data_IF_243566349419
#
_entry.id   IF_243566349419
#
_cell.length_a   1.000
_cell.length_b   1.000
_cell.length_c   1.000
_cell.angle_alpha   90.00
_cell.angle_beta   90.00
_cell.angle_gamma   90.00
#
_symmetry.space_group_name_H-M   'P 1'
#
loop_
_entity.id
_entity.type
_entity.pdbx_description
1 polymer ?
#
# COMPACT_ATOMS: atom_id res chain seq x y z
N UNK A 1 23.77 34.22 14.85
CA UNK A 1 22.19 35.53 13.99
C UNK A 1 21.91 34.29 13.12
N UNK A 2 20.52 33.85 12.93
CA UNK A 2 20.12 33.77 11.47
C UNK A 2 19.53 34.93 11.19
N UNK A 3 20.15 34.98 9.65
CA UNK A 3 19.00 36.56 8.60
C UNK A 3 19.06 35.55 7.29
N UNK A 4 17.45 36.17 6.94
CA UNK A 4 17.60 35.79 5.71
C UNK A 4 16.00 36.73 5.76
N UNK A 5 15.55 36.40 4.03
CA UNK A 5 14.34 37.48 4.37
C UNK A 5 13.06 36.91 4.95
N UNK A 6 12.65 36.06 4.10
CA UNK A 6 11.48 35.13 4.82
C UNK A 6 12.31 33.66 5.79
N UNK A 7 11.90 34.29 6.70
CA UNK A 7 11.54 33.23 8.19
C UNK A 7 10.60 32.58 8.66
N UNK A 8 10.33 30.92 8.81
CA UNK A 8 8.61 30.39 9.17
C UNK A 8 9.77 29.30 9.95
N UNK A 9 8.79 29.75 11.10
CA UNK A 9 9.05 29.33 12.49
C UNK A 9 8.01 27.94 12.63
N UNK A 10 8.99 26.39 12.76
CA UNK A 10 7.64 25.38 12.77
C UNK A 10 8.38 24.43 13.78
N UNK A 11 7.56 24.75 14.93
CA UNK A 11 8.63 24.46 16.59
C UNK A 11 9.11 22.72 15.73
N UNK A 12 7.63 21.86 15.45
CA UNK A 12 8.26 20.87 16.03
C UNK A 12 7.74 19.92 14.22
N UNK A 13 8.00 19.09 14.00
CA UNK A 13 8.06 18.36 12.43
C UNK A 13 7.75 17.36 12.55
N UNK A 14 6.66 16.45 12.88
CA UNK A 14 6.23 15.21 13.03
C UNK A 14 6.86 14.10 11.41
N UNK A 15 6.22 13.20 11.94
CA UNK A 15 6.43 12.23 10.77
C UNK A 15 5.77 12.17 9.40
N UNK A 16 4.38 12.78 10.16
CA UNK A 16 3.42 12.57 8.81
C UNK A 16 2.46 13.65 9.47
N UNK A 17 1.57 14.90 8.58
CA UNK A 17 0.86 15.48 8.75
C UNK A 17 0.46 16.57 7.87
N UNK A 18 -0.71 17.26 7.97
CA UNK A 18 -0.91 18.34 7.09
C UNK A 18 -0.26 19.88 6.79
N UNK A 19 0.30 19.88 8.36
CA UNK A 19 1.62 20.61 8.25
C UNK A 19 2.57 20.58 7.56
N UNK A 20 3.44 19.10 7.68
CA UNK A 20 4.32 18.86 6.76
C UNK A 20 4.79 18.60 5.95
N UNK A 21 2.87 18.37 5.03
CA UNK A 21 2.86 18.60 3.88
C UNK A 21 2.14 19.78 3.70
N UNK A 22 2.14 21.17 4.17
CA UNK A 22 2.33 22.45 4.00
C UNK A 22 3.38 22.58 3.48
N UNK A 23 4.68 22.41 4.72
CA UNK A 23 5.67 23.11 4.13
C UNK A 23 6.61 22.09 3.31
N UNK A 24 6.18 21.17 3.06
CA UNK A 24 6.79 20.18 1.65
C UNK A 24 5.97 21.20 0.30
N UNK A 25 4.89 21.18 0.13
CA UNK A 25 4.62 21.71 -0.91
C UNK A 25 4.88 22.99 -1.03
N UNK A 26 4.64 23.81 0.05
CA UNK A 26 5.53 25.87 0.03
C UNK A 26 7.11 25.25 -0.56
N UNK A 27 8.18 24.80 0.54
CA UNK A 27 9.14 24.82 -0.03
C UNK A 27 9.44 24.45 -1.27
N UNK A 28 8.54 23.38 -1.57
CA UNK A 28 8.88 23.29 -3.08
C UNK A 28 8.60 24.18 -4.04
N UNK A 29 7.28 25.03 -4.41
CA UNK A 29 6.42 26.14 -5.21
C UNK A 29 7.80 26.96 -4.61
N UNK A 30 8.51 27.61 -3.88
CA UNK A 30 9.11 28.88 -3.36
C UNK A 30 10.48 28.43 -3.36
N UNK A 31 10.89 27.65 -3.68
CA UNK A 31 12.76 26.96 -3.96
C UNK A 31 13.23 28.13 -4.52
N UNK A 32 12.95 29.25 -5.47
CA UNK A 32 14.12 29.96 -5.95
C UNK A 32 14.04 31.17 -5.18
N UNK A 33 12.84 31.26 -3.78
CA UNK A 33 13.06 32.14 -3.09
C UNK A 33 13.94 32.48 -1.55
N UNK A 34 14.41 33.62 -1.20
CA UNK A 34 15.43 33.60 -0.03
C UNK A 34 14.36 33.17 1.44
N UNK A 35 14.18 31.83 1.62
CA UNK A 35 13.54 31.33 2.54
C UNK A 35 14.14 30.61 3.95
N UNK A 36 14.59 30.74 4.79
CA UNK A 36 14.98 29.98 6.00
C UNK A 36 13.84 29.46 7.01
N UNK A 37 13.40 27.63 6.93
CA UNK A 37 12.13 26.84 8.17
C UNK A 37 13.26 26.88 8.99
N UNK A 38 12.69 27.55 10.28
CA UNK A 38 13.32 27.28 11.55
C UNK A 38 12.43 26.65 12.13
N UNK A 39 13.09 25.29 13.08
CA UNK A 39 12.61 24.29 14.13
C UNK A 39 13.59 24.00 15.47
N UNK A 40 12.64 23.67 15.93
CA UNK A 40 13.07 22.91 17.19
C UNK A 40 13.21 21.50 17.34
N UNK A 41 12.44 20.45 16.59
CA UNK A 41 12.71 19.29 16.85
C UNK A 41 11.68 18.66 15.56
N UNK A 42 12.19 17.41 15.21
CA UNK A 42 11.69 17.26 13.81
C UNK A 42 11.93 15.63 13.85
N UNK A 43 10.92 14.95 12.80
CA UNK A 43 11.40 13.98 12.43
C UNK A 43 12.63 14.05 10.99
N UNK A 44 13.75 13.22 11.16
CA UNK A 44 14.41 13.01 10.72
C UNK A 44 14.23 13.20 8.33
N UNK A 45 13.38 12.02 8.65
CA UNK A 45 12.96 12.05 7.47
C UNK A 45 12.15 13.16 6.65
N UNK A 46 11.52 14.02 7.39
CA UNK A 46 10.47 14.55 6.78
C UNK A 46 11.10 16.08 6.69
N UNK A 47 12.16 16.28 7.98
CA UNK A 47 13.89 17.35 7.39
C UNK A 47 14.34 17.01 5.77
N UNK A 48 14.85 16.08 5.97
CA UNK A 48 15.42 15.31 4.55
C UNK A 48 14.28 15.62 3.41
N UNK A 49 13.42 15.65 3.50
CA UNK A 49 11.92 15.80 2.29
C UNK A 49 12.27 17.18 2.15
N UNK A 50 12.08 17.74 2.61
CA UNK A 50 11.78 19.52 2.67
C UNK A 50 13.51 20.46 2.42
N UNK A 51 13.84 19.86 2.98
CA UNK A 51 15.70 20.30 2.90
C UNK A 51 16.26 20.40 1.35
N UNK A 52 15.48 19.58 0.52
CA UNK A 52 15.95 19.14 -0.91
C UNK A 52 15.55 20.57 -1.52
N UNK A 53 14.56 21.54 -0.90
CA UNK A 53 13.77 22.85 -1.88
C UNK A 53 14.36 23.93 -1.10
N UNK A 54 14.60 24.23 0.36
CA UNK A 54 14.90 25.35 1.42
C UNK A 54 15.74 24.98 2.21
N UNK A 55 16.00 26.18 2.72
CA UNK A 55 17.03 25.78 4.04
C UNK A 55 16.15 26.01 5.28
N UNK A 56 16.75 24.53 5.90
CA UNK A 56 16.35 24.29 7.44
C UNK A 56 17.07 24.46 8.31
N UNK A 57 17.06 25.35 9.64
CA UNK A 57 17.95 25.41 10.52
C UNK A 57 16.89 25.11 12.18
N UNK A 58 18.34 23.91 12.59
CA UNK A 58 17.58 23.93 14.03
C UNK A 58 18.03 25.22 15.10
N UNK A 59 16.59 25.08 15.73
CA UNK A 59 16.96 26.38 16.73
C UNK A 59 17.64 25.92 17.95
N UNK A 60 18.75 26.71 18.26
CA UNK A 60 19.02 26.53 19.63
C UNK A 60 19.52 27.64 20.41
N UNK A 61 18.38 28.67 20.50
CA UNK A 61 18.22 30.60 20.93
C UNK A 61 19.08 31.00 20.27
N UNK A 62 19.38 31.18 18.89
CA UNK A 62 19.67 31.93 17.89
C UNK A 62 19.30 33.61 18.10
N UNK A 63 19.17 34.71 17.74
CA UNK A 63 18.84 35.60 17.51
C UNK A 63 18.47 35.66 15.76
N UNK A 64 17.35 35.87 15.67
CA UNK A 64 16.69 36.09 14.15
C UNK A 64 16.57 37.49 13.55
N UNK A 65 17.44 37.55 12.64
CA UNK A 65 16.96 38.81 11.40
C UNK A 65 16.05 38.78 10.32
N UNK A 66 14.75 39.02 10.11
CA UNK A 66 14.60 38.74 8.82
C UNK A 66 13.19 40.02 8.10
N UNK A 67 13.09 40.13 7.50
CA UNK A 67 12.26 40.99 6.70
C UNK A 67 10.69 40.63 6.83
N UNK A 68 10.50 39.39 6.97
CA UNK A 68 9.01 38.78 7.56
C UNK A 68 8.85 37.56 7.99
N UNK A 69 8.63 37.16 9.39
CA UNK A 69 8.31 35.94 10.26
C UNK A 69 7.33 35.34 10.09
N UNK A 70 7.22 34.34 9.79
CA UNK A 70 5.89 33.44 9.86
C UNK A 70 6.05 32.66 11.30
N UNK A 71 4.66 32.30 11.75
CA UNK A 71 4.76 31.41 12.82
C UNK A 71 3.75 30.59 12.27
N UNK A 72 4.07 29.15 12.97
CA UNK A 72 3.27 28.04 12.79
C UNK A 72 2.47 28.20 14.01
N UNK A 73 1.37 28.73 14.34
CA UNK A 73 1.03 28.04 15.72
C UNK A 73 1.50 28.22 16.80
N UNK A 74 2.88 27.95 17.27
CA UNK A 74 3.79 28.13 18.02
C UNK A 74 4.32 29.85 17.94
N UNK A 75 4.44 30.38 18.89
CA UNK A 75 5.24 31.65 19.09
C UNK A 75 6.50 31.73 20.05
N UNK A 76 6.74 30.89 20.60
CA UNK A 76 7.27 30.98 21.94
C UNK A 76 8.92 31.77 22.03
N UNK A 77 9.38 31.72 20.06
CA UNK A 77 10.49 32.26 19.94
C UNK A 77 10.30 33.94 19.81
N UNK A 78 9.22 34.68 19.67
CA UNK A 78 9.05 36.02 19.37
C UNK A 78 9.95 36.92 20.08
N UNK A 79 10.27 36.65 21.07
CA UNK A 79 11.49 37.92 21.80
C UNK A 79 12.75 38.07 21.10
N UNK A 80 13.41 36.79 20.46
CA UNK A 80 14.18 36.31 19.93
C UNK A 80 14.42 36.91 18.19
N UNK A 81 13.06 37.24 18.12
CA UNK A 81 13.08 37.58 16.08
C UNK A 81 13.57 39.04 16.01
N UNK A 82 13.72 39.92 15.51
CA UNK A 82 14.18 41.42 14.89
C UNK A 82 13.38 41.23 13.37
N UNK A 83 11.86 41.99 13.11
CA UNK A 83 11.33 41.55 12.29
C UNK A 83 10.81 42.79 11.68
N UNK A 84 10.48 42.87 10.19
CA UNK A 84 9.76 44.22 9.57
C UNK A 84 8.07 43.66 9.80
N UNK A 85 7.95 42.11 9.48
CA UNK A 85 6.88 41.96 9.34
C UNK A 85 6.26 40.83 10.11
N UNK A 86 5.38 41.15 11.34
CA UNK A 86 5.11 39.24 11.68
C UNK A 86 3.58 38.63 11.83
N UNK A 87 3.63 37.49 11.40
CA UNK A 87 2.83 37.17 10.28
C UNK A 87 2.35 35.88 11.18
N UNK A 88 1.29 35.37 11.39
CA UNK A 88 0.60 34.10 12.14
C UNK A 88 -0.09 33.09 10.86
N UNK A 89 0.33 31.97 10.87
CA UNK A 89 -0.94 31.34 9.63
C UNK A 89 -1.27 30.55 10.39
N UNK A 90 -2.59 30.41 10.81
CA UNK A 90 -3.84 29.41 10.84
C UNK A 90 -4.49 28.38 10.30
N UNK A 91 -3.78 27.06 10.92
CA UNK A 91 -3.84 26.13 10.15
C UNK A 91 -5.39 24.97 10.67
N UNK A 92 -6.32 25.28 12.28
CA UNK A 92 -6.92 24.53 12.67
C UNK A 92 -8.16 25.00 12.32
N UNK A 93 -9.16 24.42 12.35
CA UNK A 93 -10.46 25.14 13.27
C UNK A 93 -10.29 25.08 14.58
N UNK A 94 -9.99 25.90 15.26
CA UNK A 94 -9.50 26.40 16.39
C UNK A 94 -11.17 25.87 17.98
N UNK A 95 -12.09 26.21 16.85
CA UNK A 95 -13.30 26.29 17.48
C UNK A 95 -14.11 24.77 17.89
N UNK A 96 -13.66 24.45 16.60
CA UNK A 96 -14.02 22.56 16.80
C UNK A 96 -12.76 21.73 17.66
N UNK A 97 -11.62 22.41 17.80
CA UNK A 97 -10.62 21.34 18.43
C UNK A 97 -10.72 21.85 20.04
N UNK A 98 -11.69 23.36 20.27
CA UNK A 98 -11.92 23.70 22.04
C UNK A 98 -10.54 24.67 22.50
N UNK A 99 -9.73 24.79 21.03
CA UNK A 99 -7.82 25.10 21.64
C UNK A 99 -8.06 26.64 21.34
N UNK A 100 -7.70 27.26 22.50
CA UNK A 100 -7.19 28.88 22.05
C UNK A 100 -6.28 28.98 21.16
N UNK A 101 -6.28 29.75 19.72
CA UNK A 101 -5.10 29.62 19.20
C UNK A 101 -4.28 31.10 20.00
N UNK A 102 -2.94 30.95 19.59
CA UNK A 102 -2.00 31.71 20.26
C UNK A 102 -2.36 33.21 19.47
N UNK A 103 -2.17 34.56 20.45
CA UNK A 103 -1.42 35.39 19.99
C UNK A 103 -0.69 36.27 20.36
N UNK A 104 -0.63 37.09 20.04
CA UNK A 104 0.94 38.36 20.15
C UNK A 104 0.75 39.79 20.13
N UNK A 105 1.12 40.92 20.91
CA UNK A 105 0.71 42.45 20.04
C UNK A 105 1.82 42.52 18.91
N UNK A 106 3.18 42.13 19.10
CA UNK A 106 3.58 41.87 17.66
C UNK A 106 3.61 41.37 16.64
N UNK A 107 2.30 40.39 16.63
CA UNK A 107 1.93 39.64 15.31
C UNK A 107 0.85 40.61 14.73
N UNK A 108 1.13 41.42 13.41
CA UNK A 108 0.16 42.53 12.80
C UNK A 108 -0.25 41.91 11.86
N UNK A 109 0.16 40.60 11.55
CA UNK A 109 -0.79 39.98 10.17
C UNK A 109 -1.17 38.34 10.52
N UNK A 110 -2.64 38.30 10.45
CA UNK A 110 -3.06 36.41 10.71
C UNK A 110 -3.72 36.27 9.28
N UNK A 111 -2.83 34.97 9.05
CA UNK A 111 -3.63 34.29 7.81
C UNK A 111 -4.24 32.75 8.31
N UNK A 112 -5.72 32.81 7.65
CA UNK A 112 -6.08 31.85 7.60
C UNK A 112 -6.12 30.81 6.06
N UNK A 113 -5.67 29.71 6.74
CA UNK A 113 -6.20 28.65 5.68
C UNK A 113 -7.17 28.52 4.38
N UNK A 114 -7.99 28.75 5.62
CA UNK A 114 -9.57 28.53 4.60
C UNK A 114 -10.47 29.38 5.38
N UNK A 115 -11.26 29.88 4.47
CA UNK A 115 -12.24 30.54 5.10
C UNK A 115 -12.93 30.24 6.06
N UNK A 116 -13.28 29.06 6.67
CA UNK A 116 -13.70 28.44 7.60
C UNK A 116 -13.08 28.79 9.04
N UNK A 117 -12.06 28.48 8.65
CA UNK A 117 -10.43 28.48 9.47
C UNK A 117 -10.24 30.56 9.81
N UNK A 118 -10.55 31.42 9.04
CA UNK A 118 -10.64 33.20 9.47
C UNK A 118 -11.77 33.38 10.04
N UNK A 119 -12.75 32.46 9.79
CA UNK A 119 -14.24 33.02 10.43
C UNK A 119 -14.28 32.43 12.00
N UNK A 120 -13.72 31.20 12.37
CA UNK A 120 -13.56 30.93 13.58
C UNK A 120 -12.46 31.27 14.19
N UNK A 121 -11.28 31.69 13.55
CA UNK A 121 -10.45 32.69 14.59
C UNK A 121 -10.34 34.23 14.82
N UNK A 122 -11.23 34.58 14.00
CA UNK A 122 -12.35 35.92 14.27
C UNK A 122 -12.68 35.76 15.38
N UNK A 123 -13.72 35.47 15.26
CA UNK A 123 -14.73 34.43 16.29
C UNK A 123 -14.38 34.12 17.37
N UNK A 124 -13.07 33.33 17.83
CA UNK A 124 -12.24 33.52 19.21
C UNK A 124 -11.28 34.67 19.45
N UNK A 125 -10.49 35.20 18.39
CA UNK A 125 -9.95 35.96 18.93
C UNK A 125 -10.09 37.52 18.73
N UNK A 126 -10.53 38.05 17.98
CA UNK A 126 -11.50 38.97 17.35
C UNK A 126 -10.65 39.67 16.41
N UNK A 127 -9.75 39.06 15.89
CA UNK A 127 -8.18 39.49 15.10
C UNK A 127 -9.07 38.90 13.77
N UNK A 128 -8.95 39.80 12.26
CA UNK A 128 -9.36 39.81 10.93
C UNK A 128 -8.23 39.06 11.01
N UNK A 129 -8.42 38.10 10.03
CA UNK A 129 -7.73 37.18 9.29
C UNK A 129 -7.80 37.01 8.03
N UNK A 130 -6.68 37.03 7.07
CA UNK A 130 -6.81 37.22 5.58
C UNK A 130 -6.85 35.75 4.89
N UNK A 131 -7.14 35.58 3.88
CA UNK A 131 -7.06 34.19 3.19
C UNK A 131 -6.62 34.07 2.55
N UNK A 132 -5.43 32.80 3.26
CA UNK A 132 -4.43 32.25 2.13
C UNK A 132 -4.42 30.71 2.25
N UNK A 133 -4.69 30.44 1.00
CA UNK A 133 -4.81 28.75 0.78
C UNK A 133 -3.63 28.27 0.82
N UNK A 134 -3.58 26.81 1.27
CA UNK A 134 -2.15 26.32 0.85
C UNK A 134 -1.56 26.23 -0.28
N UNK A 135 -0.39 26.27 -0.61
CA UNK A 135 0.13 25.85 -1.50
C UNK A 135 -0.03 24.74 -1.78
N UNK A 136 -0.23 23.89 -3.51
CA UNK A 136 -0.22 22.60 -4.00
C UNK A 136 0.92 22.34 -4.93
N UNK A 137 2.01 21.90 -4.90
CA UNK A 137 2.93 21.20 -6.43
C UNK A 137 3.02 19.88 -6.05
N UNK A 138 2.11 19.11 -7.22
CA UNK A 138 2.36 17.43 -7.18
C UNK A 138 3.11 17.36 -8.76
N UNK A 139 3.74 16.35 -8.16
CA UNK A 139 4.75 16.03 -9.51
C UNK A 139 4.19 14.93 -10.14
N UNK A 140 4.60 14.73 -11.34
CA UNK A 140 3.16 13.82 -12.13
C UNK A 140 3.73 12.14 -11.59
N UNK A 141 2.43 11.25 -10.93
CA UNK A 141 2.74 10.38 -10.08
C UNK A 141 3.35 9.03 -10.69
N UNK A 142 4.29 8.53 -10.36
CA UNK A 142 5.09 7.38 -10.68
C UNK A 142 3.66 5.97 -10.80
N UNK A 143 3.87 5.28 -11.84
CA UNK A 143 2.89 4.03 -11.78
C UNK A 143 3.66 3.07 -10.56
N UNK A 144 2.67 2.66 -10.19
CA UNK A 144 3.56 1.57 -9.20
C UNK A 144 2.96 -0.13 -9.86
N UNK A 145 3.92 -0.58 -9.55
CA UNK A 145 4.08 -1.94 -10.40
C UNK A 145 3.32 -2.77 -9.54
N UNK A 146 2.39 -3.47 -10.14
CA UNK A 146 1.68 -4.17 -8.78
C UNK A 146 1.67 -5.54 -9.16
N UNK A 147 2.93 -6.70 -8.10
CA UNK A 147 3.49 -7.62 -8.59
C UNK A 147 2.52 -8.63 -7.48
N UNK A 148 2.23 -9.96 -8.58
CA UNK A 148 1.38 -10.88 -7.47
C UNK A 148 2.25 -12.66 -7.51
N UNK A 149 2.68 -13.05 -6.27
CA UNK A 149 3.01 -14.59 -6.39
C UNK A 149 1.69 -15.25 -5.22
N UNK A 150 2.14 -16.78 -5.68
CA UNK A 150 1.15 -17.43 -5.35
C UNK A 150 2.21 -18.48 -5.04
N UNK A 151 2.58 -18.95 -4.05
CA UNK A 151 3.56 -19.52 -4.10
C UNK A 151 4.08 -19.89 -2.73
N UNK A 152 4.33 -20.89 -2.17
CA UNK A 152 5.44 -21.49 -0.73
C UNK A 152 6.79 -20.67 -1.20
N UNK A 153 7.25 -20.32 0.10
CA UNK A 153 8.27 -19.52 -0.04
C UNK A 153 9.32 -20.36 0.22
N UNK A 154 9.68 -21.53 -0.39
CA UNK A 154 10.97 -22.54 -0.11
C UNK A 154 11.98 -21.95 -1.13
N UNK A 155 13.45 -22.93 -0.63
CA UNK A 155 13.87 -22.05 -1.77
C UNK A 155 14.01 -22.99 -2.85
N UNK A 156 13.60 -23.91 -3.26
CA UNK A 156 12.74 -24.59 -4.68
C UNK A 156 11.89 -23.74 -5.47
N UNK A 157 11.08 -22.81 -4.84
CA UNK A 157 9.92 -22.22 -4.91
C UNK A 157 10.87 -20.49 -5.36
N UNK A 158 12.49 -20.36 -5.37
CA UNK A 158 12.74 -19.37 -5.63
C UNK A 158 12.85 -18.10 -4.87
N UNK A 159 12.52 -18.16 -3.17
CA UNK A 159 12.36 -17.04 -2.32
C UNK A 159 13.74 -16.50 -2.62
N UNK A 160 14.89 -16.81 -2.95
CA UNK A 160 16.28 -15.81 -2.74
C UNK A 160 15.98 -15.04 -4.13
N UNK A 161 15.38 -15.38 -5.21
CA UNK A 161 15.08 -14.79 -6.22
C UNK A 161 13.96 -13.60 -6.09
N UNK A 162 13.43 -13.65 -5.73
CA UNK A 162 12.01 -13.03 -4.84
C UNK A 162 12.84 -11.75 -4.57
N UNK A 163 13.83 -12.33 -3.36
CA UNK A 163 14.78 -11.52 -2.32
C UNK A 163 15.59 -10.21 -3.60
N UNK A 164 15.82 -11.01 -4.06
CA UNK A 164 17.26 -10.51 -5.06
C UNK A 164 16.45 -9.18 -6.17
N UNK A 165 15.06 -10.03 -6.59
CA UNK A 165 14.46 -9.11 -7.69
C UNK A 165 13.58 -8.10 -6.68
N UNK A 166 13.29 -7.92 -6.01
CA UNK A 166 12.83 -7.31 -4.87
C UNK A 166 13.80 -5.69 -4.83
N UNK A 167 15.28 -6.45 -4.50
CA UNK A 167 16.31 -5.36 -3.87
C UNK A 167 16.99 -4.81 -5.50
N UNK A 168 16.54 -5.46 -6.60
CA UNK A 168 16.99 -4.67 -8.27
C UNK A 168 15.84 -3.69 -7.99
N UNK A 169 14.49 -3.75 -8.16
CA UNK A 169 13.32 -2.95 -8.01
C UNK A 169 13.71 -1.54 -7.51
N UNK A 170 13.87 -2.01 -5.63
CA UNK A 170 14.70 -1.11 -4.75
C UNK A 170 15.67 -0.19 -5.12
N UNK A 171 17.04 -0.36 -5.67
CA UNK A 171 17.72 0.14 -6.12
C UNK A 171 17.92 1.01 -7.66
N UNK A 172 16.80 0.82 -7.92
CA UNK A 172 16.38 1.26 -9.63
C UNK A 172 15.20 2.37 -9.14
N UNK A 173 14.62 2.28 -7.90
CA UNK A 173 13.80 3.36 -7.77
C UNK A 173 12.66 3.11 -7.88
N UNK A 174 11.89 1.95 -8.53
CA UNK A 174 11.07 1.49 -9.15
C UNK A 174 9.90 1.73 -8.05
N UNK A 175 8.87 2.17 -7.95
CA UNK A 175 7.83 1.74 -6.90
C UNK A 175 6.99 0.43 -7.19
N UNK A 176 6.56 0.06 -6.54
CA UNK A 176 6.23 -1.25 -6.45
C UNK A 176 5.58 -1.55 -5.49
N UNK A 177 4.45 -2.70 -5.43
CA UNK A 177 3.75 -3.33 -4.33
C UNK A 177 3.54 -4.59 -4.75
N UNK A 178 4.39 -5.89 -3.81
CA UNK A 178 4.69 -7.11 -4.08
C UNK A 178 3.61 -8.00 -3.00
N UNK A 179 2.45 -8.52 -3.61
CA UNK A 179 1.17 -9.31 -3.06
C UNK A 179 2.00 -10.79 -2.86
N UNK A 180 2.38 -11.32 -1.85
CA UNK A 180 2.64 -13.30 -1.69
C UNK A 180 1.68 -13.94 -0.57
N UNK A 181 0.93 -14.58 -1.73
CA UNK A 181 -0.12 -15.08 -0.87
C UNK A 181 0.48 -16.80 -0.94
N UNK A 182 0.80 -16.98 0.71
CA UNK A 182 1.99 -18.09 1.22
C UNK A 182 1.61 -18.78 2.25
N UNK A 183 1.35 -19.85 3.13
CA UNK A 183 1.73 -20.37 4.43
C UNK A 183 3.01 -20.32 5.13
N UNK A 184 3.93 -19.88 4.21
CA UNK A 184 4.80 -19.65 4.90
C UNK A 184 5.49 -18.26 5.72
N UNK A 185 5.78 -18.68 6.93
CA UNK A 185 6.17 -17.87 8.01
C UNK A 185 7.37 -16.95 7.80
N UNK A 186 8.12 -17.89 7.34
CA UNK A 186 9.69 -16.93 6.90
C UNK A 186 9.45 -15.93 5.82
N UNK A 187 8.94 -14.41 6.56
CA UNK A 187 9.07 -13.32 5.65
C UNK A 187 10.36 -13.08 4.84
N UNK A 188 10.24 -12.39 3.83
CA UNK A 188 11.31 -10.78 3.04
C UNK A 188 10.98 -9.98 3.88
N UNK A 189 12.02 -9.52 4.32
CA UNK A 189 12.11 -8.06 5.05
C UNK A 189 11.98 -7.07 4.05
N UNK A 190 11.00 -6.92 3.89
CA UNK A 190 10.74 -5.56 2.74
C UNK A 190 9.57 -4.62 2.60
N UNK A 191 9.21 -3.46 2.81
CA UNK A 191 8.33 -2.88 3.08
C UNK A 191 6.96 -3.11 2.01
N UNK A 192 8.04 -3.39 0.80
CA UNK A 192 7.12 -2.67 -0.20
C UNK A 192 6.17 -4.66 -0.62
N UNK A 193 6.56 -5.46 0.08
CA UNK A 193 5.98 -7.06 0.32
C UNK A 193 4.93 -7.15 1.23
N UNK A 194 3.85 -7.89 0.65
CA UNK A 194 2.61 -8.11 1.59
C UNK A 194 2.58 -9.61 1.79
N UNK A 195 2.41 -9.97 3.10
CA UNK A 195 2.01 -11.41 3.00
C UNK A 195 0.38 -11.97 2.95
N UNK A 196 0.17 -12.20 2.23
CA UNK A 196 -1.66 -12.83 2.49
C UNK A 196 -1.86 -14.59 2.69
N UNK A 197 -2.62 -14.89 3.48
CA UNK A 197 -3.30 -16.13 3.54
C UNK A 197 -3.62 -16.71 1.85
N UNK A 198 -3.32 -17.95 1.71
CA UNK A 198 -3.78 -18.31 0.68
C UNK A 198 -5.47 -18.59 0.23
N UNK A 199 -6.13 -18.39 -0.91
CA UNK A 199 -7.44 -17.74 -0.86
C UNK A 199 -7.71 -18.48 -2.18
N UNK A 200 -8.74 -18.88 -2.46
CA UNK A 200 -10.23 -19.64 -3.43
C UNK A 200 -9.82 -18.73 -4.25
N UNK A 201 -10.28 -17.39 -4.03
CA UNK A 201 -10.61 -16.55 -5.06
C UNK A 201 -9.13 -15.66 -5.45
N UNK A 202 -8.04 -16.45 -5.40
CA UNK A 202 -6.83 -15.91 -5.96
C UNK A 202 -7.32 -15.07 -7.24
N UNK A 203 -7.79 -15.97 -8.22
CA UNK A 203 -7.75 -15.72 -9.63
C UNK A 203 -7.88 -14.18 -9.56
N UNK A 204 -8.83 -13.21 -8.76
CA UNK A 204 -9.44 -11.86 -9.30
C UNK A 204 -8.42 -10.94 -7.98
N UNK A 205 -7.42 -11.24 -7.39
CA UNK A 205 -6.22 -10.71 -7.65
C UNK A 205 -5.21 -10.47 -8.89
N UNK A 206 -5.12 -11.99 -9.32
CA UNK A 206 -3.81 -12.17 -10.21
C UNK A 206 -4.61 -11.09 -11.48
N UNK A 207 -6.12 -11.35 -12.13
CA UNK A 207 -6.55 -10.36 -12.61
C UNK A 207 -6.40 -9.46 -12.93
N UNK A 208 -5.98 -8.07 -11.67
CA UNK A 208 -5.46 -7.30 -11.38
C UNK A 208 -4.34 -6.43 -11.52
N UNK A 209 -3.69 -7.92 -11.16
CA UNK A 209 -1.91 -7.57 -10.97
C UNK A 209 -1.64 -7.14 -12.50
N UNK A 210 -0.21 -6.13 -12.43
CA UNK A 210 0.47 -6.58 -13.54
C UNK A 210 0.90 -6.98 -13.97
N UNK A 211 1.35 -7.99 -13.30
CA UNK A 211 2.34 -9.04 -13.51
C UNK A 211 2.33 -10.49 -11.93
N UNK A 212 2.01 -11.44 -12.75
CA UNK A 212 2.15 -12.71 -11.96
C UNK A 212 3.59 -12.87 -11.86
N UNK A 213 4.09 -13.08 -10.42
CA UNK A 213 5.85 -13.72 -10.49
C UNK A 213 6.08 -15.46 -10.06
N UNK A 214 6.67 -16.11 -10.85
CA UNK A 214 6.42 -17.14 -10.28
C UNK A 214 8.20 -17.72 -10.72
N UNK A 215 9.45 -17.67 -9.56
CA UNK A 215 10.50 -17.38 -10.04
C UNK A 215 11.24 -19.09 -9.31
N UNK A 216 10.36 -20.29 -9.99
CA UNK A 216 10.81 -21.74 -9.63
C UNK A 216 12.09 -21.92 -10.29
N UNK A 217 12.54 -23.14 -9.75
CA UNK A 217 13.87 -23.90 -9.71
C UNK A 217 13.11 -25.27 -11.31
N UNK A 218 11.62 -25.12 -10.16
CA UNK A 218 11.31 -26.65 -11.31
C UNK A 218 9.40 -26.46 -10.93
N UNK A 219 9.01 -26.50 -11.73
CA UNK A 219 7.46 -26.84 -11.68
C UNK A 219 6.95 -27.99 -12.83
N UNK A 220 5.82 -28.50 -12.36
CA UNK A 220 5.47 -29.79 -13.38
C UNK A 220 4.64 -29.25 -14.50
N UNK A 221 3.30 -28.17 -13.92
CA UNK A 221 2.63 -27.21 -14.94
C UNK A 221 2.29 -25.74 -14.56
N UNK A 222 2.61 -25.86 -13.42
CA UNK A 222 2.95 -24.54 -13.09
C UNK A 222 1.44 -23.51 -13.16
N UNK A 223 0.02 -24.09 -12.49
CA UNK A 223 -1.02 -23.35 -12.91
C UNK A 223 -1.21 -22.07 -12.44
N UNK A 224 -0.63 -21.42 -11.26
CA UNK A 224 -0.52 -20.25 -11.30
C UNK A 224 0.14 -19.25 -12.22
N UNK A 225 0.64 -19.71 -12.95
CA UNK A 225 0.98 -19.01 -14.22
C UNK A 225 0.01 -19.33 -15.59
N UNK A 226 -0.42 -20.64 -15.73
CA UNK A 226 -1.62 -20.78 -16.49
C UNK A 226 -3.05 -19.94 -16.72
N UNK A 227 -2.89 -19.66 -14.92
CA UNK A 227 -4.72 -18.76 -14.62
C UNK A 227 -3.70 -17.14 -14.93
N UNK A 228 -3.38 -16.98 -14.80
CA UNK A 228 -2.38 -15.61 -14.76
C UNK A 228 -2.79 -15.33 -16.49
N UNK A 229 -2.45 -15.95 -17.14
CA UNK A 229 -2.00 -16.01 -18.50
C UNK A 229 -3.62 -16.42 -19.19
N UNK A 230 -4.37 -16.65 -18.61
CA UNK A 230 -5.95 -17.19 -19.28
C UNK A 230 -6.93 -15.95 -19.04
N UNK A 231 -6.02 -15.16 -17.87
CA UNK A 231 -6.95 -14.12 -17.98
C UNK A 231 -6.23 -12.34 -18.16
N UNK A 232 -5.47 -12.97 -19.07
CA UNK A 232 -4.43 -11.70 -19.51
C UNK A 232 -3.64 -10.91 -18.62
N UNK A 233 -2.83 -11.64 -17.56
CA UNK A 233 -1.99 -11.38 -16.77
C UNK A 233 -0.67 -11.57 -17.22
N UNK A 234 0.08 -10.74 -17.55
CA UNK A 234 1.63 -11.37 -17.91
C UNK A 234 2.27 -11.73 -17.00
N UNK A 235 3.42 -12.93 -17.23
CA UNK A 235 4.03 -13.36 -16.23
C UNK A 235 5.82 -12.78 -16.14
N UNK A 236 5.95 -13.24 -15.07
CA UNK A 236 7.78 -13.25 -14.95
C UNK A 236 7.77 -14.45 -14.26
N UNK A 237 8.63 -15.15 -14.76
CA UNK A 237 9.23 -16.43 -14.95
C UNK A 237 10.29 -16.99 -15.03
N UNK A 238 11.05 -17.71 -13.98
CA UNK A 238 12.32 -18.49 -14.70
C UNK A 238 12.33 -19.44 -15.74
N UNK A 239 13.36 -19.64 -16.34
CA UNK A 239 13.62 -20.17 -17.84
C UNK A 239 13.75 -21.88 -17.57
N UNK A 240 12.34 -22.32 -16.82
CA UNK A 240 11.88 -23.75 -17.03
C UNK A 240 11.35 -24.21 -17.79
N UNK A 241 11.89 -25.61 -18.08
CA UNK A 241 11.26 -26.09 -19.24
C UNK A 241 9.66 -25.66 -19.56
N UNK A 242 9.18 -26.17 -18.13
CA UNK A 242 7.54 -26.39 -18.49
C UNK A 242 7.18 -24.93 -18.92
N UNK A 243 7.72 -23.70 -18.69
CA UNK A 243 6.71 -22.61 -18.98
C UNK A 243 6.73 -22.17 -20.28
N UNK A 244 8.27 -22.66 -21.41
CA UNK A 244 7.82 -22.62 -22.94
C UNK A 244 6.88 -23.95 -23.32
N UNK A 245 6.95 -24.53 -22.87
CA UNK A 245 5.39 -25.55 -23.24
C UNK A 245 4.57 -25.03 -23.22
N UNK A 246 4.31 -24.73 -21.84
CA UNK A 246 2.61 -24.11 -21.41
C UNK A 246 2.55 -22.42 -21.99
N UNK A 247 3.54 -22.15 -23.12
CA UNK A 247 3.01 -20.91 -23.80
C UNK A 247 3.80 -19.63 -23.60
N UNK A 248 4.60 -19.73 -22.38
CA UNK A 248 5.07 -18.36 -21.69
C UNK A 248 6.05 -17.77 -23.02
N UNK A 249 6.00 -16.83 -23.34
CA UNK A 249 6.68 -16.28 -24.53
C UNK A 249 6.84 -14.73 -24.25
N UNK A 250 8.03 -13.60 -25.32
CA UNK A 250 8.18 -12.32 -25.07
C UNK A 250 6.84 -11.38 -25.29
N UNK A 251 5.58 -11.84 -25.82
CA UNK A 251 4.57 -11.74 -26.00
C UNK A 251 3.55 -11.56 -24.73
N UNK A 252 3.53 -12.25 -24.08
CA UNK A 252 3.25 -12.72 -22.60
C UNK A 252 3.67 -12.60 -21.32
N UNK A 253 4.90 -12.44 -21.04
CA UNK A 253 5.88 -12.75 -20.01
C UNK A 253 7.49 -12.60 -20.32
N UNK A 254 8.16 -12.23 -19.18
CA UNK A 254 9.24 -11.93 -19.33
C UNK A 254 9.87 -13.59 -18.52
N UNK A 255 11.00 -14.24 -19.42
CA UNK A 255 11.59 -15.37 -19.08
C UNK A 255 12.67 -14.83 -18.81
N UNK A 256 13.75 -14.79 -17.46
CA UNK A 256 14.49 -15.16 -16.59
C UNK A 256 15.45 -15.93 -16.51
N UNK A 257 16.52 -15.67 -16.60
CA UNK A 257 17.66 -16.89 -15.95
C UNK A 257 17.78 -17.08 -14.31
N UNK A 258 18.01 -18.04 -13.87
CA UNK A 258 17.67 -18.27 -12.76
C UNK A 258 18.70 -17.94 -12.01
N UNK A 259 19.78 -16.63 -12.60
CA UNK A 259 20.51 -15.63 -12.04
C UNK A 259 20.65 -14.27 -12.09
N UNK A 260 19.11 -14.19 -12.69
CA UNK A 260 18.62 -12.99 -13.02
C UNK A 260 19.15 -11.93 -13.54
N UNK A 261 20.58 -12.42 -14.20
CA UNK A 261 21.70 -11.54 -15.19
C UNK A 261 20.59 -10.75 -16.38
N UNK A 262 19.44 -11.50 -16.86
CA UNK A 262 19.35 -11.05 -18.29
C UNK A 262 17.85 -9.94 -17.60
N UNK A 263 17.55 -9.11 -16.62
CA UNK A 263 16.69 -8.31 -16.24
C UNK A 263 16.56 -7.24 -16.76
N UNK A 264 15.37 -6.93 -17.58
CA UNK A 264 15.37 -5.60 -17.81
C UNK A 264 14.06 -5.16 -17.66
N UNK A 265 14.50 -4.12 -16.52
CA UNK A 265 13.67 -3.60 -15.07
C UNK A 265 13.01 -2.29 -16.13
N UNK A 266 13.28 -2.02 -16.79
CA UNK A 266 12.83 -1.10 -17.99
C UNK A 266 11.70 -1.15 -18.44
N UNK A 267 11.94 -2.40 -19.55
CA UNK A 267 10.80 -3.66 -19.88
C UNK A 267 9.82 -3.64 -19.58
N UNK A 268 10.10 -4.78 -17.89
CA UNK A 268 9.15 -4.62 -17.45
C UNK A 268 8.37 -3.33 -16.31
N UNK A 269 8.85 -2.58 -16.10
CA UNK A 269 8.64 -0.97 -15.79
C UNK A 269 7.22 -0.29 -16.95
N UNK A 270 7.88 -0.38 -17.94
CA UNK A 270 7.04 -0.16 -18.98
C UNK A 270 5.71 -0.69 -19.47
N UNK A 271 5.51 -2.44 -19.32
CA UNK A 271 4.60 -3.39 -19.28
C UNK A 271 4.60 -3.52 -20.75
N UNK A 272 4.04 -4.79 -21.00
CA UNK A 272 3.64 -5.66 -22.13
C UNK A 272 2.19 -5.25 -22.98
N UNK A 273 1.95 -5.19 -24.22
CA UNK A 273 0.70 -5.20 -24.63
C UNK A 273 -0.56 -5.89 -24.11
N UNK A 274 -1.80 -5.83 -24.28
CA UNK A 274 -2.56 -6.90 -24.59
C UNK A 274 -2.25 -8.15 -25.27
N UNK A 275 -2.73 -8.92 -24.47
CA UNK A 275 -2.69 -10.51 -25.64
C UNK A 275 -3.61 -11.32 -25.69
N UNK A 276 -3.66 -12.91 -26.13
CA UNK A 276 -4.62 -13.33 -25.60
C UNK A 276 -4.15 -14.55 -25.79
N UNK A 277 -4.49 -15.48 -24.60
CA UNK A 277 -3.84 -17.00 -24.38
C UNK A 277 -4.77 -18.02 -24.01
N UNK A 278 -4.61 -18.86 -24.98
CA UNK A 278 -5.30 -20.14 -24.72
C UNK A 278 -4.52 -21.46 -23.96
N UNK A 279 -4.81 -22.22 -23.10
CA UNK A 279 -4.46 -23.08 -22.32
C UNK A 279 -4.46 -24.36 -23.36
N UNK A 280 -3.34 -25.11 -22.88
CA UNK A 280 -3.08 -26.35 -23.48
C UNK A 280 -4.10 -26.97 -23.26
N UNK A 281 -4.92 -27.71 -24.68
CA UNK A 281 -6.21 -28.91 -24.46
C UNK A 281 -5.72 -30.03 -23.54
N UNK A 282 -6.53 -30.28 -22.76
CA UNK A 282 -6.19 -31.62 -21.55
C UNK A 282 -6.78 -32.59 -22.88
N UNK A 283 -6.65 -33.91 -22.32
CA UNK A 283 -6.98 -35.14 -22.98
C UNK A 283 -7.79 -35.94 -21.87
N UNK A 284 -8.00 -35.51 -20.52
CA UNK A 284 -8.79 -36.76 -19.98
C UNK A 284 -10.10 -37.26 -20.42
N UNK A 285 -11.05 -36.24 -21.35
CA UNK A 285 -12.14 -36.90 -21.74
C UNK A 285 -11.97 -38.06 -22.99
N UNK A 286 -10.87 -38.12 -23.10
CA UNK A 286 -10.29 -39.48 -23.94
C UNK A 286 -10.13 -40.88 -23.14
N UNK A 287 -9.79 -40.64 -21.91
CA UNK A 287 -9.19 -41.81 -20.88
C UNK A 287 -10.73 -41.50 -19.60
N UNK A 288 -11.46 -41.11 -20.09
CA UNK A 288 -12.66 -40.89 -19.08
C UNK A 288 -13.74 -41.70 -19.76
N UNK A 289 -14.40 -42.78 -19.25
CA UNK A 289 -15.52 -43.51 -19.55
C UNK A 289 -16.96 -42.63 -19.70
N UNK A 290 -17.49 -43.15 -20.64
CA UNK A 290 -18.39 -42.27 -21.26
C UNK A 290 -19.82 -42.88 -20.30
N UNK A 291 -19.87 -42.38 -19.02
CA UNK A 291 -21.25 -42.47 -18.18
C UNK A 291 -21.45 -41.08 -17.62
N UNK A 292 -22.94 -41.00 -17.47
CA UNK A 292 -23.32 -39.79 -17.01
C UNK A 292 -23.49 -40.06 -15.65
N UNK A 293 -23.03 -38.64 -14.71
CA UNK A 293 -22.87 -38.66 -13.62
C UNK A 293 -23.82 -39.17 -12.56
N UNK A 294 -24.06 -39.88 -12.19
CA UNK A 294 -25.17 -39.68 -10.84
C UNK A 294 -25.19 -38.94 -9.91
N UNK A 295 -23.94 -38.17 -9.68
CA UNK A 295 -22.95 -37.18 -8.64
C UNK A 295 -24.03 -35.78 -8.37
N UNK A 296 -25.11 -35.67 -7.70
CA UNK A 296 -26.12 -34.80 -8.02
C UNK A 296 -25.74 -33.34 -6.56
N UNK A 297 -24.50 -32.56 -7.15
CA UNK A 297 -23.58 -31.66 -6.12
C UNK A 297 -24.78 -31.06 -4.99
N UNK A 298 -25.72 -30.96 -5.36
CA UNK A 298 -27.08 -30.19 -4.37
C UNK A 298 -28.17 -31.37 -4.05
N UNK A 299 -27.73 -32.65 -4.23
CA UNK A 299 -28.53 -33.40 -3.64
C UNK A 299 -28.08 -33.44 -1.53
N UNK A 300 -29.47 -33.26 -1.50
CA UNK A 300 -29.87 -32.89 0.34
C UNK A 300 -29.73 -34.36 1.00
N UNK A 301 -29.04 -34.51 2.02
CA UNK A 301 -29.15 -35.91 3.09
C UNK A 301 -29.00 -35.90 3.95
N UNK A 302 -29.53 -36.73 4.58
CA UNK A 302 -29.84 -36.38 6.16
C UNK A 302 -28.63 -36.36 7.00
N UNK A 303 -28.52 -35.96 8.21
CA UNK A 303 -27.24 -36.37 8.75
C UNK A 303 -27.42 -36.03 9.85
N UNK A 304 -27.23 -37.10 11.08
CA UNK A 304 -27.49 -36.83 12.43
C UNK A 304 -26.34 -36.30 13.07
N UNK A 305 -26.26 -35.70 14.02
CA UNK A 305 -24.81 -35.14 14.81
C UNK A 305 -24.51 -36.06 15.96
N UNK A 306 -23.33 -36.62 15.42
CA UNK A 306 -22.30 -36.97 16.68
C UNK A 306 -21.78 -35.99 18.07
N UNK A 307 -21.70 -35.00 17.82
CA UNK A 307 -21.27 -34.17 18.64
C UNK A 307 -21.45 -32.68 18.29
N UNK A 308 -21.58 -31.86 19.49
CA UNK A 308 -21.47 -30.26 19.04
C UNK A 308 -19.98 -29.78 18.26
N UNK A 309 -20.86 -28.71 17.43
CA UNK A 309 -19.74 -28.12 16.63
C UNK A 309 -20.44 -26.78 16.01
N UNK A 310 -19.85 -25.69 15.91
CA UNK A 310 -20.05 -24.81 14.95
C UNK A 310 -20.01 -24.71 14.03
N UNK A 311 -21.13 -24.75 13.40
CA UNK A 311 -20.76 -24.31 11.68
C UNK A 311 -21.12 -23.51 11.33
N UNK A 312 -19.65 -23.01 11.41
CA UNK A 312 -19.23 -21.90 10.06
C UNK A 312 -19.79 -21.57 8.45
N UNK A 313 -20.59 -22.18 7.60
CA UNK A 313 -21.05 -22.23 6.93
C UNK A 313 -22.74 -21.58 7.08
N UNK A 314 -23.23 -22.29 7.97
CA UNK A 314 -24.39 -22.13 8.57
C UNK A 314 -24.67 -21.00 9.79
N UNK A 315 -23.83 -20.83 10.10
CA UNK A 315 -23.12 -19.71 11.22
C UNK A 315 -23.86 -19.63 12.43
N UNK A 316 -24.04 -21.06 12.94
CA UNK A 316 -25.19 -21.64 13.73
C UNK A 316 -24.30 -22.54 14.78
N UNK A 317 -24.66 -23.03 16.18
CA UNK A 317 -24.28 -23.93 17.07
C UNK A 317 -24.94 -25.08 16.62
N UNK A 318 -24.82 -25.98 16.21
CA UNK A 318 -24.62 -27.98 16.09
C UNK A 318 -25.52 -28.69 16.99
N UNK A 319 -26.09 -29.43 17.62
CA UNK A 319 -26.03 -29.95 18.51
C UNK A 319 -26.55 -31.65 18.50
N UNK A 320 -25.44 -31.75 19.32
CA UNK A 320 -25.30 -33.46 19.20
C UNK A 320 -27.05 -34.38 19.56
N UNK A 321 -27.75 -35.31 18.75
CA UNK A 321 -28.25 -35.88 18.80
C UNK A 321 -29.40 -35.46 17.61
N UNK A 322 -29.55 -33.73 17.48
CA UNK A 322 -30.22 -33.46 16.15
C UNK A 322 -30.08 -34.00 14.98
N UNK A 323 -31.51 -33.68 13.90
CA UNK A 323 -30.87 -34.29 12.41
C UNK A 323 -30.82 -32.88 11.79
N UNK A 324 -30.52 -33.05 10.93
CA UNK A 324 -29.99 -32.01 9.64
C UNK A 324 -30.11 -32.40 8.18
N UNK A 325 -30.62 -31.27 7.69
CA UNK A 325 -30.00 -31.42 5.93
C UNK A 325 -29.05 -30.72 5.31
N UNK A 326 -28.21 -31.54 4.69
CA UNK A 326 -27.00 -31.22 4.22
C UNK A 326 -27.18 -31.18 2.75
N UNK A 327 -26.06 -30.05 1.99
CA UNK A 327 -25.61 -31.29 0.75
C UNK A 327 -24.88 -31.95 0.97
N UNK A 328 -24.90 -33.33 -0.19
CA UNK A 328 -24.03 -34.57 -0.06
C UNK A 328 -22.48 -34.36 0.70
N UNK A 329 -21.96 -33.55 -0.42
CA UNK A 329 -20.52 -32.98 -0.19
C UNK A 329 -20.40 -32.46 1.31
N UNK A 330 -20.84 -31.67 1.94
CA UNK A 330 -21.04 -30.92 3.09
C UNK A 330 -21.31 -32.16 4.18
N UNK A 331 -22.02 -32.92 4.59
CA UNK A 331 -22.01 -34.15 4.84
C UNK A 331 -21.17 -35.12 4.56
N UNK A 332 -20.80 -35.42 3.62
CA UNK A 332 -19.30 -36.38 3.76
C UNK A 332 -18.24 -35.67 4.34
N UNK A 333 -17.89 -34.34 4.31
CA UNK A 333 -16.81 -33.86 5.24
C UNK A 333 -16.94 -33.88 6.65
N UNK A 334 -18.67 -33.68 6.69
CA UNK A 334 -18.52 -33.45 8.45
C UNK A 334 -18.46 -34.87 9.46
N UNK A 335 -19.15 -36.27 8.15
CA UNK A 335 -19.16 -37.65 8.73
C UNK A 335 -17.04 -37.38 8.35
N UNK A 336 -16.57 -37.33 7.68
CA UNK A 336 -15.24 -37.52 7.78
C UNK A 336 -14.11 -36.92 9.19
N UNK A 337 -14.71 -35.57 9.42
CA UNK A 337 -14.35 -34.97 10.52
C UNK A 337 -15.24 -35.34 11.75
N UNK A 338 -16.02 -36.89 11.72
CA UNK A 338 -16.60 -37.22 12.90
C UNK A 338 -17.21 -36.11 13.71
N UNK A 339 -18.20 -35.40 12.77
CA UNK A 339 -19.16 -34.44 13.13
C UNK A 339 -20.46 -35.08 13.25
N UNK A 340 -20.46 -35.59 11.97
CA UNK A 340 -22.42 -36.10 11.89
C UNK A 340 -22.29 -37.46 10.97
N UNK A 341 -22.93 -38.31 11.35
CA UNK A 341 -23.41 -39.74 10.71
C UNK A 341 -24.78 -39.50 9.31
N UNK A 342 -24.19 -39.59 8.50
CA UNK A 342 -25.33 -39.62 7.36
C UNK A 342 -26.27 -41.02 7.69
N UNK A 343 -27.88 -40.52 7.54
CA UNK A 343 -29.17 -41.54 8.03
C UNK A 343 -29.30 -41.91 6.69
N UNK A 344 -29.43 -42.87 6.20
CA UNK A 344 -29.77 -43.62 5.61
C UNK A 344 -31.64 -43.12 5.06
N UNK A 345 -31.74 -42.52 3.60
CA UNK A 345 -33.25 -42.18 3.31
C UNK A 345 -33.81 -43.55 2.17
#
# INVERSE_FOLDING_TARGET
>A
MIEHKNCFYFRYISSIGGIETFFYYFAKKYKDQDIAIIYSEGDYKQIKRISQYVLLIKYKGQKIKCDKMFFNFNIDIIDNVEAKEYIQIAHGDYKSLGIKPNTHPKINKYLGVSQLVCDTYKEITGYDTELCYNPIEIDKPKKILNLISATRLTYEKGKSRIEKLASMLDKANIPYLWLIFTDDTKAINNPNIIYMKPRLDIINYIANADYLVQLSDSDGYCYSVVEALSVGTPVIVTNTPVMKEIGVNSINGFILDFDLSNVDLKAIYKGLPKFTYTPKKDNYSKLLSKSKSTYESNKKVKVKCIQNYNDIELNKEITKGCEYELPFARASYLQDEECVVMIDG
#
